data_IF_557429003262
#
_entry.id   IF_557429003262
#
_cell.length_a   1.000
_cell.length_b   1.000
_cell.length_c   1.000
_cell.angle_alpha   90.00
_cell.angle_beta   90.00
_cell.angle_gamma   90.00
#
_symmetry.space_group_name_H-M   'P 1'
#
loop_
_entity.id
_entity.type
_entity.pdbx_description
1 polymer ?
#
# COMPACT_ATOMS: atom_id res chain seq x y z
N UNK A 1 -9.07 2.64 -6.61
CA UNK A 1 -10.58 3.10 -6.14
C UNK A 1 -9.98 3.11 -4.60
N UNK A 2 -10.41 4.50 -4.05
CA UNK A 2 -9.30 4.71 -2.63
C UNK A 2 -10.33 4.67 -1.65
N UNK A 3 -9.92 4.32 -0.80
CA UNK A 3 -10.83 3.60 0.34
C UNK A 3 -10.98 4.65 1.73
N UNK A 4 -12.12 5.18 1.63
CA UNK A 4 -11.89 6.05 3.01
C UNK A 4 -11.30 7.72 3.04
N UNK A 5 -12.91 7.74 3.06
CA UNK A 5 -12.76 9.82 3.20
C UNK A 5 -12.30 10.25 3.82
N UNK A 6 -10.94 10.03 4.72
CA UNK A 6 -9.90 10.55 5.00
C UNK A 6 -9.43 11.83 4.41
N UNK A 7 -9.72 12.97 5.88
CA UNK A 7 -9.27 14.18 4.92
C UNK A 7 -7.78 14.44 4.70
N UNK A 8 -7.05 14.19 3.81
CA UNK A 8 -5.96 13.99 3.46
C UNK A 8 -5.91 15.12 2.78
N UNK A 9 -5.08 15.97 3.12
CA UNK A 9 -4.39 17.18 2.35
C UNK A 9 -3.34 16.62 1.33
N UNK A 10 -3.48 15.40 0.34
CA UNK A 10 -3.20 15.09 -0.57
C UNK A 10 -4.05 14.80 -1.78
N UNK A 11 -5.28 15.11 -1.41
CA UNK A 11 -6.07 15.00 -2.58
C UNK A 11 -6.51 16.02 -2.91
N UNK A 12 -6.46 15.84 -4.84
CA UNK A 12 -6.69 17.00 -5.44
C UNK A 12 -8.12 17.89 -5.09
N UNK A 13 -8.92 16.87 -5.17
CA UNK A 13 -10.52 17.24 -4.74
C UNK A 13 -10.60 18.20 -3.67
N UNK A 14 -10.02 17.97 -2.31
CA UNK A 14 -10.05 18.60 -1.36
C UNK A 14 -9.31 19.68 -1.98
N UNK A 15 -8.10 20.08 -2.60
CA UNK A 15 -7.99 21.52 -2.71
C UNK A 15 -9.00 22.46 -3.55
N UNK A 16 -9.29 21.16 -4.33
CA UNK A 16 -10.55 22.61 -5.36
C UNK A 16 -11.78 23.09 -4.35
N UNK A 17 -12.07 22.14 -3.60
CA UNK A 17 -12.93 22.72 -2.01
C UNK A 17 -12.93 23.34 -1.40
N UNK A 18 -11.26 23.63 -0.93
CA UNK A 18 -10.85 24.47 0.29
C UNK A 18 -10.67 25.85 -0.68
N UNK A 19 -10.12 26.02 -1.82
CA UNK A 19 -9.33 27.12 -2.33
C UNK A 19 -10.26 28.05 -2.79
N UNK A 20 -10.39 29.24 -2.72
CA UNK A 20 -11.37 30.14 -2.95
C UNK A 20 -11.22 30.74 -4.69
N UNK A 21 -11.83 30.67 -5.67
CA UNK A 21 -11.43 30.76 -7.18
C UNK A 21 -10.76 32.05 -7.32
N UNK A 22 -10.53 32.95 -6.36
CA UNK A 22 -9.68 34.10 -6.64
C UNK A 22 -8.78 33.63 -6.70
N UNK A 23 -8.40 32.66 -5.95
CA UNK A 23 -6.76 32.22 -6.04
C UNK A 23 -5.98 31.38 -7.64
N UNK A 24 -5.31 31.86 -8.38
CA UNK A 24 -5.27 31.27 -9.80
C UNK A 24 -4.33 30.24 -10.02
N UNK A 25 -4.15 29.36 -10.41
CA UNK A 25 -4.12 28.37 -10.27
C UNK A 25 -2.32 28.34 -11.17
N UNK A 26 -2.39 29.22 -11.73
CA UNK A 26 -0.77 29.25 -12.45
C UNK A 26 -0.51 30.33 -12.43
N UNK A 27 1.09 30.79 -12.26
CA UNK A 27 1.38 32.11 -11.98
C UNK A 27 1.66 32.67 -13.32
N UNK A 28 1.31 34.15 -13.49
CA UNK A 28 1.60 34.63 -14.81
C UNK A 28 2.45 35.81 -14.79
N UNK A 29 3.04 36.53 -16.05
CA UNK A 29 3.84 37.27 -16.13
C UNK A 29 3.03 39.00 -16.45
N UNK A 30 3.40 39.68 -16.46
CA UNK A 30 2.58 41.24 -15.90
C UNK A 30 2.08 41.36 -16.98
N UNK A 31 2.03 40.53 -18.22
CA UNK A 31 1.19 40.87 -19.18
C UNK A 31 0.22 39.71 -19.23
N UNK A 32 0.24 38.82 -18.12
CA UNK A 32 -1.03 38.16 -18.12
C UNK A 32 -0.76 36.49 -18.81
N UNK A 33 0.18 36.28 -19.49
CA UNK A 33 0.76 34.84 -20.22
C UNK A 33 1.02 34.24 -18.79
N UNK A 34 0.54 33.09 -19.02
CA UNK A 34 0.83 31.65 -18.04
C UNK A 34 2.54 31.37 -18.05
N UNK A 35 3.35 31.59 -17.28
CA UNK A 35 4.80 31.16 -16.92
C UNK A 35 5.16 29.62 -17.07
N UNK A 36 6.19 29.86 -17.48
CA UNK A 36 7.09 28.60 -17.81
C UNK A 36 8.48 28.30 -17.52
N UNK A 37 8.64 26.61 -16.90
CA UNK A 37 10.05 26.20 -16.61
C UNK A 37 10.32 25.11 -17.62
N UNK A 38 11.86 24.99 -17.18
CA UNK A 38 12.05 23.14 -17.31
C UNK A 38 11.45 22.05 -16.95
N UNK A 39 10.02 22.18 -16.18
CA UNK A 39 8.86 21.26 -15.39
C UNK A 39 7.56 22.14 -16.71
N UNK A 40 7.57 22.56 -17.61
CA UNK A 40 6.49 23.21 -18.22
C UNK A 40 6.17 24.38 -17.36
N UNK A 41 4.29 24.29 -17.34
CA UNK A 41 3.74 25.25 -16.92
C UNK A 41 3.89 25.18 -15.43
N UNK A 42 3.90 26.53 -14.62
CA UNK A 42 4.16 27.01 -13.66
C UNK A 42 3.10 27.26 -12.82
N UNK A 43 2.32 26.35 -11.59
CA UNK A 43 1.68 26.30 -11.21
C UNK A 43 1.87 27.39 -9.80
N UNK A 44 0.54 27.98 -8.87
CA UNK A 44 0.71 28.97 -8.04
C UNK A 44 0.79 27.18 -6.52
N UNK A 45 2.06 27.40 -5.67
CA UNK A 45 1.80 26.72 -4.64
C UNK A 45 1.25 27.99 -3.79
N UNK A 46 1.18 28.69 -3.60
CA UNK A 46 0.43 29.76 -2.83
C UNK A 46 1.38 30.31 -2.09
N UNK A 47 2.99 30.03 -1.97
CA UNK A 47 4.12 30.52 -1.45
C UNK A 47 4.77 31.75 -1.49
N UNK A 48 3.88 32.88 -1.77
CA UNK A 48 4.56 34.21 -2.42
C UNK A 48 4.89 34.49 -3.58
N UNK A 49 5.23 33.11 -4.74
CA UNK A 49 5.75 33.59 -6.11
C UNK A 49 4.62 34.66 -6.70
N UNK A 50 3.40 34.16 -6.59
CA UNK A 50 2.73 34.81 -6.97
C UNK A 50 2.56 36.74 -6.50
N UNK A 51 3.49 37.49 -6.97
CA UNK A 51 3.19 38.75 -6.64
C UNK A 51 3.41 39.11 -5.13
N UNK A 52 4.23 38.56 -4.13
CA UNK A 52 4.60 38.38 -3.20
C UNK A 52 3.50 37.64 -2.31
N UNK A 53 1.67 37.37 -2.74
CA UNK A 53 0.96 36.82 -2.02
C UNK A 53 1.15 35.95 -1.74
N UNK A 54 1.50 35.37 -0.23
CA UNK A 54 0.89 33.72 0.58
C UNK A 54 -0.92 33.65 0.43
N UNK A 55 -0.94 32.68 0.06
CA UNK A 55 -2.14 31.52 -0.05
C UNK A 55 -2.69 31.77 1.43
N UNK A 56 -3.40 31.89 2.10
CA UNK A 56 -3.59 31.99 3.94
C UNK A 56 -3.82 30.10 4.56
N UNK A 57 -4.27 29.77 3.29
CA UNK A 57 -4.69 28.02 3.46
C UNK A 57 -3.76 27.41 2.07
N UNK A 58 -3.52 26.14 2.67
CA UNK A 58 -2.84 25.00 2.14
C UNK A 58 -1.45 25.89 1.11
N UNK A 59 -0.95 26.42 1.62
CA UNK A 59 0.22 27.48 1.02
C UNK A 59 1.66 26.19 0.89
N UNK A 60 2.31 26.71 0.04
CA UNK A 60 3.74 25.69 0.07
C UNK A 60 2.80 24.38 -1.18
N UNK A 61 1.51 24.03 -1.07
CA UNK A 61 1.03 23.09 -2.44
C UNK A 61 0.52 23.19 -3.33
N UNK A 62 0.75 22.21 -4.48
CA UNK A 62 -0.25 22.33 -5.56
C UNK A 62 0.15 20.41 -6.04
N UNK A 63 -0.80 20.17 -5.94
CA UNK A 63 -1.35 18.70 -5.55
C UNK A 63 -1.64 17.94 -7.28
N UNK A 64 -2.22 19.22 -8.16
CA UNK A 64 -2.15 19.01 -9.54
C UNK A 64 -0.92 18.93 -9.93
N UNK A 65 0.03 19.89 -9.65
CA UNK A 65 1.50 20.00 -10.04
C UNK A 65 2.72 18.66 -9.46
N UNK A 66 1.92 18.72 -8.20
CA UNK A 66 3.29 17.22 -7.32
C UNK A 66 3.05 15.91 -8.05
N UNK A 67 1.22 15.60 -8.69
CA UNK A 67 0.78 14.77 -9.39
C UNK A 67 1.58 13.92 -10.52
N UNK A 68 2.17 15.34 -11.21
CA UNK A 68 2.43 15.57 -12.76
C UNK A 68 4.15 15.11 -12.57
N UNK A 69 4.74 15.45 -11.27
CA UNK A 69 6.26 15.14 -11.39
C UNK A 69 6.54 13.81 -10.40
N UNK A 70 5.45 13.62 -9.41
CA UNK A 70 6.13 12.56 -8.50
C UNK A 70 5.75 11.63 -8.85
N UNK A 71 7.04 10.40 -9.04
CA UNK A 71 6.05 9.28 -9.27
C UNK A 71 5.69 8.18 -7.74
N UNK A 72 4.71 7.83 -7.88
CA UNK A 72 3.62 6.58 -6.98
C UNK A 72 3.39 5.57 -7.55
N UNK A 73 4.04 4.49 -7.35
CA UNK A 73 3.92 3.35 -8.94
C UNK A 73 3.84 1.90 -7.42
N UNK A 74 2.91 1.45 -7.50
CA UNK A 74 2.61 -0.07 -5.96
C UNK A 74 2.29 -1.13 -7.25
N UNK A 75 3.18 -2.46 -7.22
CA UNK A 75 2.86 -3.63 -7.84
C UNK A 75 2.28 -4.56 -6.90
N UNK A 76 1.30 -4.95 -7.09
CA UNK A 76 1.02 -6.72 -5.79
C UNK A 76 0.96 -8.02 -6.96
N UNK A 77 1.58 -8.92 -6.17
CA UNK A 77 1.14 -10.21 -6.53
C UNK A 77 0.66 -10.85 -5.72
N UNK A 78 -0.06 -11.90 -5.77
CA UNK A 78 -1.14 -12.91 -5.18
C UNK A 78 -0.83 -14.23 -5.57
N UNK A 79 -0.58 -15.19 -4.57
CA UNK A 79 -0.62 -16.48 -4.95
C UNK A 79 -1.35 -17.51 -3.92
N UNK A 80 -2.27 -18.57 -4.37
CA UNK A 80 -2.68 -19.54 -3.44
C UNK A 80 -2.80 -20.73 -3.98
N UNK A 81 -2.24 -21.89 -2.81
CA UNK A 81 -2.60 -23.36 -2.96
C UNK A 81 -3.52 -23.57 -2.22
N UNK A 82 -4.50 -24.38 -2.96
CA UNK A 82 -6.03 -25.13 -1.63
C UNK A 82 -5.71 -26.45 -2.27
N UNK A 83 -5.44 -27.73 -1.33
CA UNK A 83 -5.55 -28.82 -1.33
C UNK A 83 -6.61 -29.41 -0.26
N UNK A 84 -7.12 -30.83 -0.77
CA UNK A 84 -7.97 -31.16 0.26
C UNK A 84 -8.05 -32.83 -0.13
N UNK A 85 -7.60 -33.70 0.54
CA UNK A 85 -7.88 -35.33 0.78
C UNK A 85 -8.98 -35.88 1.77
N UNK A 86 -9.25 -36.95 1.30
CA UNK A 86 -10.57 -37.85 1.67
C UNK A 86 -10.04 -38.79 1.58
N UNK A 87 -9.96 -39.69 3.14
CA UNK A 87 -8.94 -40.91 3.20
C UNK A 87 -10.49 -42.23 4.36
N UNK A 88 -10.89 -42.93 3.86
CA UNK A 88 -11.89 -43.92 4.12
C UNK A 88 -11.82 -45.37 3.92
N UNK A 89 -10.80 -45.58 5.71
CA UNK A 89 -10.03 -47.03 5.73
C UNK A 89 -11.48 -48.02 5.45
N UNK A 90 -11.10 -49.01 4.64
CA UNK A 90 -12.11 -50.10 4.02
C UNK A 90 -12.48 -51.19 5.78
N UNK A 91 -11.46 -51.29 6.68
CA UNK A 91 -11.61 -51.99 7.81
C UNK A 91 -12.15 -51.19 8.67
N UNK A 92 -12.68 -49.96 8.83
CA UNK A 92 -13.28 -49.67 9.34
C UNK A 92 -14.44 -48.89 8.91
N UNK A 93 -15.55 -49.44 9.47
CA UNK A 93 -16.81 -49.05 8.12
C UNK A 93 -17.46 -47.74 9.08
N UNK A 94 -17.44 -46.66 8.70
CA UNK A 94 -18.02 -45.71 9.24
C UNK A 94 -17.14 -44.36 9.26
N UNK A 95 -15.86 -44.97 9.11
CA UNK A 95 -14.68 -43.87 9.26
C UNK A 95 -14.49 -43.16 8.33
N UNK A 96 -14.53 -41.58 8.51
CA UNK A 96 -14.02 -40.81 7.14
C UNK A 96 -12.49 -39.82 7.71
N UNK A 97 -11.32 -39.72 7.05
CA UNK A 97 -10.52 -39.04 7.64
C UNK A 97 -10.90 -37.38 6.30
N UNK A 98 -10.58 -36.18 6.62
CA UNK A 98 -10.45 -34.84 5.92
C UNK A 98 -9.58 -34.51 5.90
N UNK A 99 -8.57 -34.18 5.41
CA UNK A 99 -7.21 -32.89 5.31
C UNK A 99 -7.56 -31.86 4.31
N UNK A 100 -7.68 -30.48 5.17
CA UNK A 100 -8.16 -29.37 4.02
C UNK A 100 -7.09 -28.15 4.19
N UNK A 101 -6.28 -28.10 3.39
CA UNK A 101 -5.21 -27.15 3.68
C UNK A 101 -5.20 -25.64 2.60
N UNK A 102 -4.89 -24.90 2.90
CA UNK A 102 -4.61 -23.71 2.18
C UNK A 102 -3.55 -22.74 2.43
N UNK A 103 -2.67 -22.10 1.61
CA UNK A 103 -1.77 -21.20 1.85
C UNK A 103 -1.84 -19.99 0.78
N UNK A 104 -1.77 -18.89 1.33
CA UNK A 104 -1.85 -17.63 0.39
C UNK A 104 -0.95 -16.70 0.51
N UNK A 105 -0.14 -16.33 -0.40
CA UNK A 105 0.74 -15.39 -0.09
C UNK A 105 0.39 -13.98 -1.13
N UNK A 106 0.46 -12.79 -0.31
CA UNK A 106 0.36 -11.36 -0.55
C UNK A 106 1.43 -10.69 -0.89
N UNK A 107 1.72 -10.15 -1.87
CA UNK A 107 2.86 -9.01 -1.64
C UNK A 107 2.36 -8.08 -2.18
N UNK A 108 2.97 -6.86 -1.64
CA UNK A 108 2.94 -5.71 -2.60
C UNK A 108 4.10 -4.54 -2.35
N UNK A 109 4.60 -4.25 -3.42
CA UNK A 109 6.22 -3.50 -3.72
C UNK A 109 5.21 -1.84 -3.71
N UNK A 110 6.18 -1.40 -2.90
CA UNK A 110 5.35 0.24 -3.66
C UNK A 110 6.79 0.72 -3.84
N UNK A 111 6.92 2.37 -4.57
CA UNK A 111 7.94 3.25 -4.61
C UNK A 111 7.16 4.36 -4.90
N UNK A 112 7.74 5.54 -4.21
CA UNK A 112 7.28 7.26 -4.55
C UNK A 112 8.91 8.08 -4.30
N UNK A 113 8.26 9.01 -4.41
CA UNK A 113 9.33 10.41 -4.80
C UNK A 113 8.98 11.56 -4.20
N UNK A 114 9.56 12.66 -3.38
CA UNK A 114 9.60 13.74 -3.07
C UNK A 114 10.58 15.01 -4.27
N UNK A 115 9.42 15.19 -5.11
CA UNK A 115 10.13 16.80 -5.97
C UNK A 115 10.91 17.78 -5.68
N UNK A 116 11.77 17.78 -6.10
CA UNK A 116 12.97 19.21 -5.48
C UNK A 116 12.58 20.63 -6.04
N UNK A 117 11.39 20.91 -6.85
CA UNK A 117 11.04 22.04 -7.99
C UNK A 117 10.22 23.15 -7.43
N UNK A 118 9.42 23.20 -6.38
CA UNK A 118 8.66 23.87 -5.74
C UNK A 118 8.02 23.37 -4.48
N UNK A 119 7.39 24.49 -3.93
CA UNK A 119 6.53 24.06 -2.79
C UNK A 119 7.34 23.49 -1.28
N UNK A 120 6.99 22.39 -0.41
CA UNK A 120 7.53 21.63 0.45
C UNK A 120 8.47 20.81 -0.55
N UNK A 121 8.23 20.79 -1.21
CA UNK A 121 9.44 19.67 -2.07
C UNK A 121 10.78 20.54 -2.07
N UNK A 122 10.58 21.49 -2.56
CA UNK A 122 12.21 22.73 -2.90
C UNK A 122 12.61 22.71 -1.46
N UNK A 123 11.94 22.91 0.00
CA UNK A 123 12.32 23.23 1.11
C UNK A 123 12.67 22.38 1.72
N UNK A 124 12.28 21.23 1.51
CA UNK A 124 12.07 19.97 2.52
C UNK A 124 13.31 19.20 1.81
N UNK A 125 13.15 18.68 0.69
CA UNK A 125 13.80 17.51 -0.41
C UNK A 125 14.49 18.61 -1.41
N UNK A 126 15.32 19.39 -1.20
CA UNK A 126 15.92 20.39 -2.34
C UNK A 126 16.37 19.37 -3.68
N UNK A 127 17.16 18.23 -3.27
CA UNK A 127 17.22 17.45 -4.44
C UNK A 127 16.66 15.95 -4.57
N UNK A 128 15.54 16.07 -4.21
CA UNK A 128 14.69 15.35 -4.77
C UNK A 128 15.02 13.99 -3.13
N UNK A 129 13.39 13.17 -3.09
CA UNK A 129 13.69 11.91 -2.65
C UNK A 129 13.24 10.50 -3.31
N UNK A 130 13.48 9.58 -2.53
CA UNK A 130 12.65 8.30 -3.28
C UNK A 130 12.75 7.48 -2.10
N UNK A 131 11.54 6.86 -1.58
CA UNK A 131 10.69 5.97 -0.85
C UNK A 131 10.12 4.38 -1.94
N UNK A 132 11.16 3.28 -1.35
CA UNK A 132 10.41 2.21 -1.47
C UNK A 132 10.49 1.18 -0.44
N UNK A 133 9.30 0.80 -0.38
CA UNK A 133 8.11 -0.30 0.41
C UNK A 133 8.30 -2.19 0.04
N UNK A 134 8.39 -2.72 0.76
CA UNK A 134 7.59 -4.03 0.18
C UNK A 134 7.08 -4.53 1.33
N UNK A 135 5.88 -5.37 1.43
CA UNK A 135 5.13 -5.82 2.41
C UNK A 135 4.94 -7.43 2.04
N UNK A 136 4.53 -8.52 3.01
CA UNK A 136 3.91 -9.88 2.73
C UNK A 136 3.10 -10.18 3.94
N UNK A 137 2.21 -10.94 3.16
CA UNK A 137 1.45 -11.63 4.12
C UNK A 137 1.38 -12.91 3.62
N UNK A 138 1.85 -13.88 4.31
CA UNK A 138 1.92 -15.06 4.25
C UNK A 138 1.05 -15.89 5.19
N UNK A 139 0.13 -16.60 4.60
CA UNK A 139 -0.97 -17.52 5.57
C UNK A 139 -1.09 -19.03 5.14
N UNK A 140 -1.18 -19.86 6.22
CA UNK A 140 -1.55 -21.48 6.18
C UNK A 140 -3.07 -21.24 7.15
N UNK A 141 -3.84 -21.99 6.24
CA UNK A 141 -4.86 -22.83 7.25
C UNK A 141 -4.54 -24.43 6.44
N UNK A 142 -4.65 -24.99 8.22
CA UNK A 142 -4.78 -26.61 7.87
C UNK A 142 -6.11 -27.28 8.94
N UNK A 143 -6.97 -27.57 7.93
CA UNK A 143 -7.75 -28.04 9.01
C UNK A 143 -8.10 -29.77 9.12
N UNK A 144 -8.11 -30.61 9.92
CA UNK A 144 -8.23 -31.80 10.18
C UNK A 144 -9.63 -32.67 10.76
N UNK A 145 -10.48 -33.48 10.14
CA UNK A 145 -11.44 -33.77 10.51
C UNK A 145 -11.38 -35.46 10.33
N UNK A 146 -11.87 -35.80 11.44
CA UNK A 146 -12.03 -37.35 11.63
C UNK A 146 -13.44 -37.38 12.74
N UNK A 147 -14.28 -38.20 11.11
CA UNK A 147 -15.65 -38.40 11.26
C UNK A 147 -15.72 -39.62 11.35
N UNK A 148 -16.81 -40.22 12.46
CA UNK A 148 -17.43 -41.56 12.27
C UNK A 148 -18.99 -41.30 12.24
N UNK A 149 -19.42 -42.21 11.36
CA UNK A 149 -20.97 -42.05 11.60
C UNK A 149 -21.15 -43.68 11.31
N UNK A 150 -22.26 -44.52 12.08
CA UNK A 150 -22.77 -45.59 12.37
C UNK A 150 -23.91 -45.76 12.75
N UNK A 151 -24.92 -46.79 11.54
CA UNK A 151 -26.38 -47.25 12.03
C UNK A 151 -26.59 -48.26 12.75
N UNK A 152 -27.49 -48.32 13.64
CA UNK A 152 -27.85 -49.68 14.62
C UNK A 152 -29.79 -49.71 14.54
N UNK A 153 -29.97 -50.61 13.27
CA UNK A 153 -31.33 -50.74 13.50
C UNK A 153 -31.62 -49.22 13.08
N UNK A 154 -32.70 -48.77 13.92
CA UNK A 154 -33.36 -47.67 14.08
C UNK A 154 -32.54 -46.17 14.67
N UNK A 155 -31.57 -46.68 15.25
CA UNK A 155 -30.61 -45.43 15.83
C UNK A 155 -29.24 -45.18 14.99
N UNK A 156 -29.22 -44.13 14.47
CA UNK A 156 -28.04 -43.19 14.11
C UNK A 156 -26.83 -42.90 14.88
N UNK A 157 -25.56 -42.94 15.16
CA UNK A 157 -25.14 -41.99 15.54
C UNK A 157 -23.91 -41.30 14.74
N UNK A 158 -23.42 -40.07 14.85
CA UNK A 158 -21.92 -39.32 14.22
C UNK A 158 -21.55 -38.60 15.29
N UNK A 159 -20.12 -39.15 15.36
CA UNK A 159 -18.89 -38.09 15.83
C UNK A 159 -18.13 -37.54 14.97
N UNK A 160 -18.13 -36.52 15.18
CA UNK A 160 -16.63 -35.37 14.64
C UNK A 160 -15.83 -35.30 15.68
N UNK A 161 -14.54 -35.03 15.39
CA UNK A 161 -13.36 -34.56 15.83
C UNK A 161 -12.99 -33.88 15.17
N UNK A 162 -12.57 -32.54 14.79
CA UNK A 162 -12.07 -31.70 14.40
C UNK A 162 -10.54 -30.78 15.32
N UNK A 163 -9.33 -30.55 14.42
CA UNK A 163 -8.76 -30.11 14.90
C UNK A 163 -8.07 -28.68 13.62
N UNK A 164 -8.38 -27.32 13.88
CA UNK A 164 -7.84 -26.42 13.09
C UNK A 164 -6.46 -25.99 13.65
N UNK A 165 -5.66 -25.28 12.96
CA UNK A 165 -4.92 -24.87 12.66
C UNK A 165 -4.25 -23.31 11.57
N UNK A 166 -4.48 -21.78 12.13
CA UNK A 166 -4.33 -21.32 10.99
C UNK A 166 -3.20 -20.15 11.42
N UNK A 167 -2.44 -19.59 10.69
CA UNK A 167 -0.98 -19.13 11.16
C UNK A 167 -0.75 -17.91 10.39
N UNK A 168 -0.88 -16.54 10.28
CA UNK A 168 -0.11 -15.62 9.26
C UNK A 168 0.82 -14.66 9.80
N UNK A 169 2.03 -14.57 8.69
CA UNK A 169 3.29 -13.77 9.09
C UNK A 169 2.64 -12.47 8.19
N UNK A 170 3.17 -11.80 8.98
CA UNK A 170 3.22 -10.27 8.49
C UNK A 170 4.51 -9.80 8.33
N UNK A 171 4.94 -9.59 7.23
CA UNK A 171 6.47 -8.51 7.24
C UNK A 171 6.27 -7.63 6.44
N UNK A 172 7.53 -6.85 6.65
CA UNK A 172 7.56 -5.60 6.09
C UNK A 172 9.25 -5.21 6.22
N UNK A 173 9.67 -3.94 5.32
CA UNK A 173 10.98 -3.09 5.22
C UNK A 173 10.39 -2.05 4.15
N UNK A 174 10.82 -0.96 4.32
CA UNK A 174 10.65 0.21 3.54
C UNK A 174 12.05 0.72 4.02
N UNK A 175 12.48 1.71 2.87
CA UNK A 175 13.81 2.47 3.12
C UNK A 175 13.44 3.69 2.11
N UNK A 176 14.29 5.00 3.08
CA UNK A 176 14.30 6.06 1.61
C UNK A 176 15.39 6.60 1.43
N UNK A 177 15.92 7.61 0.24
CA UNK A 177 17.33 7.96 0.28
C UNK A 177 16.53 9.49 -0.61
N UNK A 178 17.38 10.16 -0.12
CA UNK A 178 17.57 11.55 -0.51
C UNK A 178 18.93 11.57 -1.27
N UNK A 179 18.87 13.04 -1.75
CA UNK A 179 19.83 13.76 -2.87
C UNK A 179 19.91 12.65 -3.96
N UNK A 180 18.47 12.86 -4.77
CA UNK A 180 18.91 11.99 -6.01
C UNK A 180 19.83 12.49 -7.41
N UNK A 181 20.45 12.25 -7.78
CA UNK A 181 21.43 12.25 -8.89
C UNK A 181 20.62 12.78 -10.13
N UNK A 182 19.28 11.94 -10.83
CA UNK A 182 18.52 12.15 -11.63
C UNK A 182 17.03 11.92 -10.78
N UNK A 183 16.21 12.68 -10.55
CA UNK A 183 15.13 13.05 -10.05
C UNK A 183 14.04 12.38 -11.06
N UNK A 184 13.73 12.67 -12.59
CA UNK A 184 13.46 12.63 -13.37
C UNK A 184 13.36 10.76 -14.14
N UNK A 185 14.72 10.07 -13.92
CA UNK A 185 14.66 9.30 -14.74
C UNK A 185 15.05 7.82 -13.70
N UNK A 186 15.62 7.68 -12.33
CA UNK A 186 15.98 7.14 -11.47
C UNK A 186 15.48 6.93 -9.98
N UNK A 187 14.29 6.72 -10.35
CA UNK A 187 13.52 6.30 -8.73
C UNK A 187 14.13 5.15 -7.70
N UNK A 188 14.96 4.32 -8.39
CA UNK A 188 15.23 3.21 -7.45
C UNK A 188 16.13 3.88 -6.51
N UNK A 189 16.38 3.51 -5.16
CA UNK A 189 17.07 3.91 -4.06
C UNK A 189 18.63 4.12 -4.11
N UNK A 190 19.39 2.98 -5.59
CA UNK A 190 20.57 3.42 -5.94
C UNK A 190 20.79 5.00 -6.74
N UNK A 191 19.51 5.51 -6.90
CA UNK A 191 19.69 6.78 -7.27
C UNK A 191 19.89 8.17 -6.76
N UNK A 192 19.77 7.58 -5.37
CA UNK A 192 19.96 9.10 -4.08
C UNK A 192 21.84 8.75 -3.74
N UNK A 193 22.06 9.69 -2.82
CA UNK A 193 23.35 9.65 -2.03
C UNK A 193 22.95 9.50 -0.92
N UNK A 194 22.07 10.37 -0.17
CA UNK A 194 22.03 10.38 1.40
C UNK A 194 21.11 9.27 1.39
N UNK A 195 21.37 8.68 2.85
CA UNK A 195 20.37 7.14 4.02
C UNK A 195 19.36 8.32 4.37
N UNK A 196 17.93 8.41 4.42
CA UNK A 196 16.80 8.56 5.10
C UNK A 196 16.67 6.85 6.25
N UNK A 197 15.55 6.99 6.33
CA UNK A 197 14.77 6.30 7.44
C UNK A 197 14.73 4.65 6.57
N UNK A 198 15.61 3.43 7.88
CA UNK A 198 15.37 2.36 7.20
C UNK A 198 14.74 1.88 8.13
N UNK A 199 13.70 0.62 8.29
CA UNK A 199 12.80 0.24 9.08
C UNK A 199 12.64 -1.63 8.51
N UNK A 200 12.64 -2.34 9.16
CA UNK A 200 11.75 -3.44 8.32
C UNK A 200 11.05 -4.77 10.12
N UNK A 201 10.20 -5.02 10.00
CA UNK A 201 9.88 -5.90 11.13
C UNK A 201 9.21 -6.81 10.68
N UNK A 202 8.51 -7.94 11.60
CA UNK A 202 7.81 -8.91 11.24
C UNK A 202 6.64 -9.43 12.42
N UNK A 203 5.63 -9.74 12.29
CA UNK A 203 4.55 -10.02 13.48
C UNK A 203 4.23 -11.25 12.64
N UNK A 204 3.76 -11.81 14.07
CA UNK A 204 2.96 -13.83 13.39
C UNK A 204 2.00 -13.69 14.20
N UNK A 205 0.65 -14.18 13.52
CA UNK A 205 -0.31 -14.30 14.25
C UNK A 205 -0.77 -16.01 14.32
N UNK A 206 -0.95 -16.67 15.49
CA UNK A 206 -1.19 -18.04 14.85
C UNK A 206 -2.90 -18.10 15.83
N UNK A 207 -3.37 -19.08 15.68
CA UNK A 207 -4.46 -19.64 15.98
C UNK A 207 -4.66 -21.01 16.02
N UNK A 208 -5.06 -21.76 17.16
CA UNK A 208 -5.39 -23.20 17.31
C UNK A 208 -6.76 -23.55 17.71
N UNK A 209 -7.32 -24.47 17.47
CA UNK A 209 -8.72 -24.85 18.07
C UNK A 209 -9.20 -26.72 17.61
N UNK A 210 -9.86 -27.34 18.95
CA UNK A 210 -10.04 -28.53 18.87
C UNK A 210 -11.58 -28.36 18.89
N UNK A 211 -12.34 -29.41 18.51
CA UNK A 211 -14.16 -29.60 18.82
C UNK A 211 -14.33 -31.03 18.31
#
# INVERSE_FOLDING_TARGET
VDSDGNNSTTNTFYMVNTIAPIYPLYLRDGNGNIMTDDNGKIYDYGNGMNAGLNRPVLSQLNLLKDDQLQASHSVGNTFGINGFAEITPTFVKGLKITLNGTVDDYEYRYQSTQQPYYGFGATTYPNGEVTVGHYRYYTVNFQQLVNYARSFGLHNMTLLLGHENYKQTYEYVYGGRSNMFSFKENHELAGAITNETYISNQTNYNTEGFF
#
